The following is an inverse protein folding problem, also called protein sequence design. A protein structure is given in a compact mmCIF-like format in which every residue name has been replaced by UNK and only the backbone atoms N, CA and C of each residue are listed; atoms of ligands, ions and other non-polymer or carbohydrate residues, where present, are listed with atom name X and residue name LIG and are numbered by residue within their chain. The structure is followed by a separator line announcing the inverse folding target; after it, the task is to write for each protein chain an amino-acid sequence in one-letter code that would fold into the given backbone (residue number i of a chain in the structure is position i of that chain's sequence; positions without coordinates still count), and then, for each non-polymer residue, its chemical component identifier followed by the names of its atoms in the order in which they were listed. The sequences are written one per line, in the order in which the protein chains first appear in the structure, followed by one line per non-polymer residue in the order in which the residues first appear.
data_IF_519903986139
#
_entry.id   IF_519903986139
#
_cell.length_a   1.000
_cell.length_b   1.000
_cell.length_c   1.000
_cell.angle_alpha   90.00
_cell.angle_beta   90.00
_cell.angle_gamma   90.00
#
_symmetry.space_group_name_H-M   'P 1'
#
loop_
_entity.id
_entity.type
_entity.pdbx_description
1 polymer ?
#
# COMPACT_ATOMS: atom_id res chain seq x y z
N UNK A 1 7.88 14.07 -8.11
CA UNK A 1 7.08 12.98 -8.32
C UNK A 1 7.27 12.84 -10.33
N UNK A 2 7.21 14.07 -10.83
CA UNK A 2 7.53 14.32 -12.34
C UNK A 2 8.52 13.44 -12.76
N UNK A 3 9.91 13.94 -12.08
CA UNK A 3 11.32 13.12 -12.37
C UNK A 3 11.13 11.56 -12.41
N UNK A 4 10.50 11.09 -11.06
CA UNK A 4 10.32 9.51 -11.30
C UNK A 4 9.50 9.08 -12.23
N UNK A 5 8.63 9.51 -12.77
CA UNK A 5 7.89 9.04 -13.95
C UNK A 5 8.14 9.30 -15.28
N UNK A 6 9.66 10.77 -15.45
CA UNK A 6 10.22 10.45 -16.63
C UNK A 6 11.20 9.99 -16.74
N UNK A 7 11.55 9.44 -15.50
CA UNK A 7 13.22 8.40 -15.55
C UNK A 7 12.44 6.92 -15.89
N UNK A 8 11.15 6.64 -15.34
CA UNK A 8 10.01 5.05 -15.53
C UNK A 8 10.04 5.04 -17.36
N UNK A 9 9.64 6.87 -17.88
CA UNK A 9 9.21 6.45 -18.98
C UNK A 9 10.02 6.63 -20.04
N UNK A 10 11.49 7.35 -19.57
CA UNK A 10 12.88 6.40 -20.77
C UNK A 10 12.81 5.19 -21.23
N UNK A 11 12.81 4.55 -20.17
CA UNK A 11 12.39 2.88 -20.52
C UNK A 11 14.07 2.27 -20.28
N UNK A 12 15.15 3.23 -20.44
CA UNK A 12 16.48 2.73 -20.17
C UNK A 12 17.38 3.52 -18.83
N UNK A 13 16.20 4.19 -18.07
CA UNK A 13 17.23 4.59 -16.64
C UNK A 13 17.95 3.42 -15.90
N UNK A 14 19.15 3.46 -15.46
CA UNK A 14 19.74 2.34 -14.88
C UNK A 14 19.24 2.25 -12.79
N UNK A 15 20.02 1.56 -12.52
CA UNK A 15 19.26 0.98 -11.24
C UNK A 15 19.91 1.56 -9.67
N UNK A 16 21.08 2.30 -10.54
CA UNK A 16 21.86 2.90 -9.85
C UNK A 16 21.16 4.64 -10.37
N UNK A 17 21.16 4.88 -11.01
CA UNK A 17 20.34 6.30 -11.24
C UNK A 17 18.80 6.60 -10.37
N UNK A 18 17.76 5.31 -10.54
CA UNK A 18 16.69 4.93 -9.70
C UNK A 18 17.15 5.11 -8.49
N UNK A 19 18.12 4.44 -7.93
CA UNK A 19 18.61 4.85 -6.39
C UNK A 19 18.82 6.21 -6.24
N UNK A 20 19.54 7.13 -6.90
CA UNK A 20 19.75 8.38 -6.54
C UNK A 20 18.61 9.54 -6.67
N UNK A 21 17.59 8.77 -7.30
CA UNK A 21 16.36 9.79 -7.77
C UNK A 21 15.42 10.56 -6.05
N UNK A 22 15.90 11.34 -6.02
CA UNK A 22 15.17 12.30 -4.74
C UNK A 22 13.62 11.61 -4.90
N UNK A 23 13.19 10.90 -3.55
CA UNK A 23 11.97 10.34 -3.41
C UNK A 23 11.23 11.68 -2.79
N UNK A 24 9.83 12.25 -3.06
CA UNK A 24 8.85 12.93 -2.61
C UNK A 24 8.61 12.67 -0.83
N UNK A 25 8.91 13.98 0.04
CA UNK A 25 8.33 14.16 1.38
C UNK A 25 6.87 13.48 1.69
N UNK A 26 6.24 14.03 -0.11
CA UNK A 26 4.75 13.79 0.08
C UNK A 26 4.20 12.80 -1.33
N UNK A 27 3.22 12.48 -1.36
CA UNK A 27 2.87 11.62 -2.36
C UNK A 27 0.82 12.22 -2.36
N UNK A 28 0.81 12.25 -3.44
CA UNK A 28 -0.95 12.13 -4.39
C UNK A 28 -1.61 10.49 -3.68
N UNK A 29 -2.52 10.37 -3.17
CA UNK A 29 -3.13 9.48 -2.66
C UNK A 29 -4.43 8.88 -2.22
N UNK A 30 -5.53 8.59 -3.01
CA UNK A 30 -7.06 8.13 -2.71
C UNK A 30 -7.42 7.43 -0.94
N UNK A 31 -7.15 8.36 -0.04
CA UNK A 31 -7.63 7.90 1.16
C UNK A 31 -9.28 8.16 1.50
N UNK A 32 -9.81 7.40 2.77
CA UNK A 32 -10.67 7.65 3.41
C UNK A 32 -10.17 8.58 5.12
N UNK A 33 -10.83 8.81 5.71
CA UNK A 33 -10.59 9.73 7.23
C UNK A 33 -11.29 9.19 7.96
N UNK A 34 -10.76 8.91 9.21
CA UNK A 34 -11.21 8.35 10.66
C UNK A 34 -12.64 9.17 10.76
N UNK A 35 -12.62 10.67 10.94
CA UNK A 35 -13.90 11.63 11.25
C UNK A 35 -14.97 11.32 10.97
N UNK A 36 -14.93 10.57 9.29
CA UNK A 36 -16.30 10.51 8.83
C UNK A 36 -16.69 9.03 8.41
N UNK A 37 -16.11 8.19 9.18
CA UNK A 37 -16.63 6.83 9.54
C UNK A 37 -17.80 6.82 9.89
N UNK A 38 -18.76 7.52 10.51
CA UNK A 38 -20.27 7.55 10.68
C UNK A 38 -21.14 8.52 9.60
N UNK A 39 -20.44 8.68 8.61
CA UNK A 39 -20.92 9.76 7.35
C UNK A 39 -22.33 8.99 6.40
N UNK A 40 -22.36 7.62 6.88
CA UNK A 40 -23.48 7.06 6.17
C UNK A 40 -24.52 5.84 6.70
N UNK A 41 -23.78 6.67 8.18
CA UNK A 41 -25.40 5.67 9.80
C UNK A 41 -26.84 6.33 9.21
N UNK A 42 -27.58 5.10 9.25
CA UNK A 42 -29.00 5.25 8.33
C UNK A 42 -29.16 4.76 7.02
N UNK A 43 -28.15 4.99 6.49
CA UNK A 43 -27.89 5.09 4.51
C UNK A 43 -27.97 3.76 4.26
N UNK A 44 -28.48 3.20 3.40
CA UNK A 44 -28.61 1.65 3.05
C UNK A 44 -27.45 0.91 2.05
N UNK A 45 -26.85 0.02 2.14
CA UNK A 45 -25.37 0.01 1.67
C UNK A 45 -25.31 0.25 0.10
N UNK A 46 -26.60 0.08 -0.16
CA UNK A 46 -26.82 0.20 -1.78
C UNK A 46 -26.54 1.49 -2.22
N UNK A 47 -27.10 2.63 -1.33
CA UNK A 47 -26.91 4.50 -1.89
C UNK A 47 -25.93 5.25 -1.32
N UNK A 48 -24.87 4.00 -0.58
CA UNK A 48 -23.53 4.71 -0.03
C UNK A 48 -22.99 5.06 -1.42
N UNK A 49 -22.45 6.41 -1.50
CA UNK A 49 -21.66 6.74 -2.30
C UNK A 49 -20.17 6.94 -2.26
N UNK A 50 -19.20 5.46 -2.52
CA UNK A 50 -17.81 5.69 -2.63
C UNK A 50 -17.08 7.29 -2.50
N UNK A 51 -17.82 8.29 -3.76
CA UNK A 51 -17.44 8.96 -4.38
C UNK A 51 -17.88 10.57 -3.19
N UNK A 52 -18.19 10.09 -1.83
CA UNK A 52 -18.35 11.31 -1.01
C UNK A 52 -17.49 10.65 0.23
N UNK A 53 -16.42 9.73 0.13
CA UNK A 53 -15.70 9.44 1.25
C UNK A 53 -14.65 8.89 0.51
N UNK A 54 -14.03 9.33 -0.69
CA UNK A 54 -12.55 8.71 -1.33
C UNK A 54 -12.61 10.29 -1.16
N UNK A 55 -11.00 10.68 -0.72
CA UNK A 55 -10.59 12.07 -0.86
C UNK A 55 -9.04 11.75 -1.55
N UNK A 56 -9.07 12.89 -2.72
CA UNK A 56 -7.48 12.95 -3.58
C UNK A 56 -6.49 13.89 -2.98
N UNK A 57 -5.82 13.37 -2.26
CA UNK A 57 -4.91 14.29 -1.57
C UNK A 57 -3.49 13.92 -1.00
N UNK A 58 -2.53 14.94 -0.99
CA UNK A 58 -1.25 14.72 -1.09
C UNK A 58 -0.97 14.27 0.77
N UNK A 59 -0.44 12.58 1.19
CA UNK A 59 -0.20 12.61 2.16
C UNK A 59 1.84 12.48 2.62
N UNK A 60 2.07 12.27 3.24
CA UNK A 60 3.35 12.38 4.16
C UNK A 60 3.84 10.64 3.51
N UNK A 61 5.40 10.57 2.71
CA UNK A 61 6.05 9.55 2.71
C UNK A 61 6.23 8.62 4.30
N UNK A 62 5.85 7.53 4.21
CA UNK A 62 5.91 6.67 5.09
C UNK A 62 7.77 6.74 5.38
N UNK A 63 8.40 6.52 6.82
CA UNK A 63 9.13 5.74 6.92
C UNK A 63 9.34 4.24 6.64
N UNK A 64 10.13 4.11 5.56
CA UNK A 64 10.61 2.83 4.94
C UNK A 64 11.41 1.65 6.26
N UNK A 65 10.99 0.94 6.37
CA UNK A 65 11.60 -0.31 7.61
C UNK A 65 12.06 -1.51 6.75
N UNK A 66 12.57 -2.31 7.98
CA UNK A 66 13.56 -3.59 7.24
C UNK A 66 12.58 -4.29 6.51
N UNK A 67 13.14 -5.21 5.56
CA UNK A 67 12.75 -6.11 4.85
C UNK A 67 11.29 -5.20 3.51
N UNK A 68 11.13 -3.90 3.48
CA UNK A 68 9.73 -3.39 2.79
C UNK A 68 10.43 -2.28 1.33
N UNK A 69 10.06 -2.02 0.75
CA UNK A 69 9.97 -1.65 -0.68
C UNK A 69 9.19 -0.31 -0.76
N UNK A 70 10.30 0.69 -0.62
CA UNK A 70 8.62 1.62 -1.86
C UNK A 70 8.97 1.82 -3.10
N UNK A 71 7.22 2.09 -3.54
CA UNK A 71 7.39 1.41 -5.12
C UNK A 71 6.38 2.82 -5.52
N UNK A 72 7.22 3.49 -6.40
CA UNK A 72 6.44 4.22 -7.27
C UNK A 72 5.23 3.53 -8.27
N UNK A 73 4.03 3.62 -8.15
CA UNK A 73 2.82 2.79 -8.83
C UNK A 73 2.50 3.49 -10.51
N UNK A 74 2.47 2.56 -10.96
CA UNK A 74 2.12 3.27 -12.61
C UNK A 74 0.75 3.18 -12.83
N UNK A 75 0.24 1.51 -12.10
CA UNK A 75 -1.54 1.62 -12.00
C UNK A 75 -1.60 0.59 -10.89
N UNK A 76 -2.97 0.91 -10.33
CA UNK A 76 -3.26 0.03 -9.08
C UNK A 76 -4.81 -0.50 -10.07
N UNK A 77 -5.75 -1.24 -8.80
CA UNK A 77 -7.16 -1.53 -9.45
C UNK A 77 -7.88 -1.55 -8.38
N UNK A 78 -9.12 -1.27 -8.71
CA UNK A 78 -10.37 -1.33 -7.69
C UNK A 78 -11.26 -2.75 -7.61
N UNK A 79 -10.44 -3.13 -5.98
CA UNK A 79 -11.36 -4.63 -5.45
C UNK A 79 -12.52 -4.32 -4.71
N UNK A 80 -13.46 -5.14 -4.29
CA UNK A 80 -14.68 -5.35 -3.51
C UNK A 80 -13.77 -4.97 -2.45
N UNK A 81 -12.96 -4.98 -1.78
CA UNK A 81 -12.13 -4.33 -0.39
C UNK A 81 -12.05 -3.22 -0.50
N UNK A 82 -11.56 -2.37 -1.75
CA UNK A 82 -11.63 -0.92 -1.59
C UNK A 82 -12.90 -0.47 -1.81
N UNK A 83 -14.29 -1.03 -2.10
CA UNK A 83 -15.84 -0.67 -2.14
C UNK A 83 -16.02 -0.75 -1.10
N UNK A 84 -15.56 -1.89 -0.41
CA UNK A 84 -16.11 -1.97 1.83
C UNK A 84 -15.49 -0.95 2.29
N UNK A 85 -14.25 -0.54 2.10
CA UNK A 85 -13.76 0.74 2.87
C UNK A 85 -13.70 1.76 2.45
N UNK A 86 -14.63 2.24 1.65
CA UNK A 86 -15.14 3.66 1.13
C UNK A 86 -16.45 3.43 1.27
N UNK A 87 -16.84 2.58 1.81
CA UNK A 87 -18.64 2.41 2.75
C UNK A 87 -18.56 2.26 4.09
N UNK A 88 -17.31 1.72 4.78
CA UNK A 88 -17.09 2.05 5.66
C UNK A 88 -17.69 0.69 6.06
N UNK A 89 -17.78 -0.70 5.60
CA UNK A 89 -18.74 -1.71 5.26
C UNK A 89 -17.61 -3.29 5.63
N UNK A 90 -17.66 -4.38 6.56
CA UNK A 90 -18.78 -4.26 7.45
C UNK A 90 -18.68 -3.21 8.67
N UNK A 91 -17.43 -2.91 8.54
CA UNK A 91 -16.78 -2.32 9.79
C UNK A 91 -15.95 -1.42 9.26
N UNK A 92 -15.57 0.00 9.86
CA UNK A 92 -14.56 0.73 9.10
C UNK A 92 -13.11 0.19 9.36
N UNK A 93 -12.43 0.39 8.23
CA UNK A 93 -10.99 0.03 8.44
C UNK A 93 -9.92 0.14 9.67
N UNK A 94 -10.48 1.51 9.79
CA UNK A 94 -9.66 2.21 11.15
C UNK A 94 -9.17 0.94 12.52
N UNK A 95 -10.32 0.69 12.66
CA UNK A 95 -10.25 -0.38 13.18
C UNK A 95 -9.51 -1.72 13.67
N UNK A 96 -9.24 -2.02 12.09
CA UNK A 96 -7.65 -3.21 12.11
C UNK A 96 -6.64 -2.16 12.01
N UNK A 97 -6.31 -1.31 11.30
CA UNK A 97 -5.44 -0.18 11.69
C UNK A 97 -4.93 0.48 13.09
N UNK A 98 -5.86 0.90 13.93
CA UNK A 98 -5.67 1.13 15.76
C UNK A 98 -4.88 -0.39 16.29
N UNK A 99 -5.77 -1.42 15.37
CA UNK A 99 -5.17 -2.91 16.25
C UNK A 99 -3.62 -3.14 15.97
N UNK A 100 -3.55 -3.16 14.57
CA UNK A 100 -1.74 -3.34 14.18
C UNK A 100 -1.03 -2.59 14.91
N UNK A 101 -1.35 -1.18 14.78
CA UNK A 101 -1.00 0.07 15.30
C UNK A 101 -0.31 -0.21 16.78
N UNK A 102 -1.05 -1.16 17.33
CA UNK A 102 -0.27 -1.65 18.40
C UNK A 102 0.69 -2.31 18.97
N UNK A 103 0.83 -3.08 17.90
CA UNK A 103 1.81 -4.60 17.86
C UNK A 103 3.52 -4.01 18.19
N UNK A 104 3.80 -3.33 17.73
CA UNK A 104 5.43 -2.75 17.40
C UNK A 104 5.17 -1.13 17.28
N UNK A 105 6.70 -0.72 17.39
CA UNK A 105 6.42 0.34 16.67
C UNK A 105 6.96 0.91 15.02
N UNK A 106 7.03 -0.50 14.43
CA UNK A 106 6.80 -0.30 12.89
C UNK A 106 5.77 -0.57 12.93
N UNK A 107 4.51 -1.25 13.02
CA UNK A 107 3.51 -1.29 12.90
C UNK A 107 2.18 -0.19 13.03
N UNK A 108 3.15 1.24 13.79
CA UNK A 108 2.28 2.18 14.62
C UNK A 108 2.12 3.01 13.38
N UNK A 109 3.18 3.22 12.50
CA UNK A 109 2.99 4.04 11.20
C UNK A 109 2.10 3.97 10.65
N UNK A 110 0.82 2.54 10.62
CA UNK A 110 -0.61 2.13 9.68
C UNK A 110 -1.55 2.97 10.61
N UNK A 111 -1.41 3.19 11.91
CA UNK A 111 -2.59 3.80 12.79
C UNK A 111 -2.72 5.73 12.90
N UNK A 112 -3.45 6.15 11.60
CA UNK A 112 -3.21 7.50 10.91
C UNK A 112 -4.32 8.07 11.15
N UNK A 113 -5.00 9.29 11.17
CA UNK A 113 -5.77 9.46 11.08
C UNK A 113 -6.71 9.66 9.27
N UNK A 114 -5.70 9.04 8.36
CA UNK A 114 -6.29 8.77 7.14
C UNK A 114 -5.99 7.67 6.68
N UNK A 115 -6.28 6.83 5.84
CA UNK A 115 -6.41 5.67 5.44
C UNK A 115 -5.60 5.40 4.00
N UNK A 116 -4.79 5.22 3.40
CA UNK A 116 -4.62 5.32 1.68
C UNK A 116 -4.98 3.57 1.12
N UNK A 117 -5.73 3.68 0.33
CA UNK A 117 -6.67 2.34 -0.15
C UNK A 117 -5.77 1.23 -1.47
N UNK A 118 -6.49 0.63 -1.43
CA UNK A 118 -5.84 -0.24 -2.94
C UNK A 118 -5.22 -1.68 -2.74
N UNK A 119 -4.96 -2.39 -3.05
CA UNK A 119 -4.59 -3.66 -2.46
C UNK A 119 -4.07 -4.63 -3.81
N UNK A 120 -3.86 -3.83 -5.04
CA UNK A 120 -2.96 -3.98 -6.35
C UNK A 120 -1.80 -2.92 -6.66
N UNK A 121 -1.05 -3.46 -7.30
CA UNK A 121 -0.15 -2.46 -8.36
C UNK A 121 0.43 -2.95 -9.31
N UNK A 122 0.63 -2.23 -9.97
CA UNK A 122 1.88 -2.24 -10.88
C UNK A 122 2.77 -0.79 -10.85
N UNK A 123 4.26 -1.78 -10.61
CA UNK A 123 5.09 -0.07 -10.95
C UNK A 123 6.75 -0.51 -10.85
N UNK A 124 7.40 0.80 -10.11
CA UNK A 124 8.82 0.53 -10.16
C UNK A 124 9.59 0.68 -8.76
N UNK A 125 10.21 -0.68 -8.28
CA UNK A 125 11.30 -0.08 -6.93
C UNK A 125 11.75 1.04 -6.70
N UNK A 126 11.69 2.16 -6.20
CA UNK A 126 12.16 3.14 -5.92
C UNK A 126 13.28 3.05 -4.81
N UNK A 127 12.79 2.37 -3.28
CA UNK A 127 14.07 2.10 -2.15
C UNK A 127 13.23 0.85 -1.85
N UNK A 128 14.60 -0.26 -1.16
CA UNK A 128 14.55 -1.26 -0.49
C UNK A 128 14.99 -1.02 1.20
N UNK A 129 13.90 -1.33 1.73
CA UNK A 129 14.52 -1.19 3.05
C UNK A 129 15.79 -2.24 3.51
N UNK A 130 16.73 -1.90 5.06
CA UNK A 130 17.46 -3.04 5.32
C UNK A 130 16.91 -4.47 5.24
N UNK A 131 17.98 -5.40 5.00
CA UNK A 131 17.43 -6.80 4.70
C UNK A 131 16.78 -7.26 3.25
N UNK A 132 16.67 -6.27 2.56
CA UNK A 132 15.69 -6.51 1.24
C UNK A 132 17.39 -6.66 0.24
N UNK A 133 17.20 -8.11 -0.42
CA UNK A 133 18.53 -8.47 -1.23
C UNK A 133 18.05 -9.24 -2.48
N UNK A 134 16.86 -9.34 -2.81
CA UNK A 134 16.27 -10.10 -4.16
C UNK A 134 15.82 -8.60 -4.74
N UNK A 135 15.33 -7.71 -4.28
CA UNK A 135 14.46 -6.55 -4.79
C UNK A 135 15.69 -5.33 -5.43
N UNK A 136 16.20 -4.46 -6.05
CA UNK A 136 16.87 -3.51 -6.16
C UNK A 136 16.06 -2.33 -7.08
N UNK A 137 16.25 -0.61 -6.86
CA UNK A 137 15.37 0.35 -7.64
C UNK A 137 15.67 0.30 -8.80
N UNK A 138 14.58 0.31 -9.78
CA UNK A 138 14.57 0.03 -11.28
C UNK A 138 14.16 -0.80 -11.11
N UNK A 139 13.64 -1.91 -10.48
CA UNK A 139 13.09 -3.12 -10.95
C UNK A 139 11.49 -2.80 -10.86
N UNK A 140 11.32 -3.52 -12.61
CA UNK A 140 9.02 -3.33 -12.37
C UNK A 140 8.98 -4.83 -12.08
N UNK A 141 7.39 -4.33 -11.38
CA UNK A 141 6.85 -5.36 -9.98
C UNK A 141 5.55 -5.13 -10.27
N UNK A 142 5.08 -6.44 -10.03
CA UNK A 142 3.82 -6.31 -9.17
C UNK A 142 3.39 -6.47 -7.87
N UNK A 143 2.18 -6.65 -7.00
CA UNK A 143 2.46 -7.11 -5.97
C UNK A 143 1.31 -8.24 -5.33
N UNK A 144 1.58 -9.07 -4.55
CA UNK A 144 0.11 -9.41 -4.11
C UNK A 144 -0.31 -9.40 -2.96
N UNK A 145 -1.58 -8.86 -2.15
CA UNK A 145 -1.99 -8.82 -1.02
C UNK A 145 -1.88 -8.53 0.33
N UNK A 146 -1.47 -10.27 0.49
CA UNK A 146 -1.23 -10.85 1.37
C UNK A 146 0.01 -9.95 2.24
N UNK A 147 -0.27 -10.02 3.80
CA UNK A 147 1.08 -9.44 3.75
C UNK A 147 1.19 -10.08 5.30
N UNK A 148 2.12 -10.88 5.77
CA UNK A 148 2.34 -11.77 7.04
C UNK A 148 3.47 -10.86 7.82
N UNK A 149 3.74 -11.50 8.90
CA UNK A 149 4.81 -11.18 9.86
C UNK A 149 5.55 -12.53 10.01
N UNK A 150 5.04 -13.68 10.36
CA UNK A 150 5.72 -15.02 9.91
C UNK A 150 6.42 -15.06 11.54
N UNK A 151 6.26 -14.41 12.69
CA UNK A 151 6.55 -14.52 14.19
C UNK A 151 5.78 -16.09 14.45
N UNK A 152 5.18 -16.36 14.44
CA UNK A 152 4.00 -17.75 14.84
C UNK A 152 4.62 -18.46 14.03
N UNK A 153 4.78 -19.84 14.87
CA UNK A 153 5.03 -21.17 14.21
C UNK A 153 3.84 -21.44 13.28
N UNK A 154 2.24 -20.94 13.19
CA UNK A 154 1.64 -21.59 12.45
C UNK A 154 1.34 -21.44 10.82
N UNK A 155 1.97 -20.39 10.59
CA UNK A 155 2.28 -19.64 9.37
C UNK A 155 3.54 -20.12 8.47
N UNK A 156 3.97 -21.36 9.06
CA UNK A 156 5.47 -21.79 8.44
C UNK A 156 5.29 -22.92 7.23
N UNK A 157 3.85 -24.04 7.66
CA UNK A 157 3.73 -24.86 6.48
C UNK A 157 2.64 -23.52 5.66
N UNK A 158 1.65 -23.09 6.07
CA UNK A 158 0.68 -22.20 5.01
C UNK A 158 0.79 -20.76 5.39
N UNK A 159 1.37 -19.83 4.87
CA UNK A 159 0.91 -18.74 5.05
C UNK A 159 -0.42 -17.97 5.62
N UNK A 160 -1.13 -18.57 4.82
CA UNK A 160 -2.66 -18.89 5.04
C UNK A 160 -3.12 -18.54 6.71
N UNK A 161 -2.28 -19.51 7.15
CA UNK A 161 -2.33 -19.86 8.52
C UNK A 161 -1.42 -19.03 9.84
N UNK A 162 -0.78 -18.05 8.87
CA UNK A 162 -0.14 -16.93 9.52
C UNK A 162 -1.38 -16.16 10.67
N UNK A 163 -1.58 -15.79 12.10
CA UNK A 163 -2.38 -15.25 12.89
C UNK A 163 -2.43 -13.56 12.94
N UNK A 164 -1.18 -13.04 12.35
CA UNK A 164 -1.14 -11.95 11.94
C UNK A 164 -1.45 -11.81 10.14
N UNK A 165 -1.64 -12.67 9.44
CA UNK A 165 -1.83 -12.17 8.18
C UNK A 165 -3.03 -11.25 7.94
N UNK A 166 -2.23 -10.16 7.59
CA UNK A 166 -3.47 -8.63 6.54
C UNK A 166 -3.53 -8.91 5.23
N UNK A 167 -4.63 -7.89 4.62
CA UNK A 167 -4.45 -8.17 3.66
C UNK A 167 -4.22 -6.44 3.21
N UNK A 168 -2.95 -6.06 2.49
CA UNK A 168 -2.45 -4.78 2.40
C UNK A 168 -3.18 -3.66 1.78
N UNK A 169 -2.76 -2.49 2.01
CA UNK A 169 -4.17 -1.53 1.77
C UNK A 169 -5.98 -1.53 1.93
N UNK A 170 -6.11 -2.70 3.06
CA UNK A 170 -7.14 -2.83 3.74
C UNK A 170 -7.37 -2.61 5.16
N UNK A 171 -6.18 -3.88 5.62
CA UNK A 171 -5.88 -4.08 7.13
C UNK A 171 -4.52 -3.20 7.26
N UNK A 172 -3.99 -2.60 6.03
CA UNK A 172 -3.08 -1.95 6.46
C UNK A 172 -3.21 -0.71 5.42
N UNK A 173 -1.98 0.80 6.23
CA UNK A 173 -2.37 1.90 5.07
C UNK A 173 -1.06 1.67 4.65
N UNK A 174 -1.38 2.67 3.49
CA UNK A 174 0.10 2.83 2.42
C UNK A 174 -0.16 1.74 1.00
N UNK A 175 -1.86 1.91 0.93
CA UNK A 175 -2.23 0.94 -0.40
C UNK A 175 -1.94 1.47 -1.27
N UNK A 176 -2.27 0.78 -2.82
CA UNK A 176 -2.26 0.97 -4.23
C UNK A 176 -2.60 2.02 -5.12
N UNK A 177 -3.87 2.58 -4.49
CA UNK A 177 -4.22 3.21 -5.22
C UNK A 177 -3.75 5.11 -4.87
N UNK A 178 -2.29 4.95 -5.37
CA UNK A 178 -2.01 6.31 -4.87
C UNK A 178 -0.46 6.70 -5.95
N UNK A 179 0.37 7.42 -5.85
CA UNK A 179 1.07 7.71 -6.97
C UNK A 179 2.77 6.38 -6.01
N UNK A 180 2.99 5.84 -4.74
CA UNK A 180 3.71 5.78 -3.74
C UNK A 180 3.12 4.63 -2.97
N UNK A 181 3.43 3.72 -3.18
CA UNK A 181 3.03 2.11 -2.21
C UNK A 181 4.16 2.03 -1.23
N UNK A 182 3.69 1.63 -0.11
CA UNK A 182 4.68 0.76 1.02
C UNK A 182 4.21 -0.68 1.07
N UNK A 183 5.49 -1.48 0.78
CA UNK A 183 5.04 -3.31 0.53
C UNK A 183 6.00 -3.67 1.57
N UNK A 184 5.89 -5.15 2.01
CA UNK A 184 6.89 -5.24 2.39
C UNK A 184 7.47 -6.39 0.99
N UNK A 185 9.01 -6.83 1.22
CA UNK A 185 9.44 -6.71 -0.26
C UNK A 185 9.19 -8.50 -0.46
N UNK A 186 8.80 -9.64 0.20
CA UNK A 186 7.82 -10.69 0.00
C UNK A 186 6.25 -10.45 -0.52
N UNK A 187 5.72 -9.57 -0.52
CA UNK A 187 4.47 -9.22 -1.61
C UNK A 187 5.31 -9.16 -3.09
N UNK A 188 6.29 -8.65 -3.41
CA UNK A 188 6.96 -8.37 -4.64
C UNK A 188 6.84 -9.74 -5.64
N UNK A 189 6.36 -9.16 -6.72
CA UNK A 189 6.50 -9.99 -8.25
C UNK A 189 6.86 -9.47 -9.34
N UNK A 190 7.65 -10.38 -10.79
CA UNK A 190 7.99 -9.90 -11.00
C UNK A 190 6.90 -8.95 -12.18
N UNK A 191 7.15 -7.78 -13.03
CA UNK A 191 5.91 -7.40 -13.63
C UNK A 191 5.90 -8.30 -15.23
N UNK A 192 4.76 -9.11 -15.46
CA UNK A 192 5.01 -9.76 -16.96
C UNK A 192 5.01 -8.78 -18.11
N UNK A 193 6.37 -9.06 -18.79
CA UNK A 193 6.89 -7.83 -19.80
C UNK A 193 5.79 -7.78 -20.76
N UNK A 194 4.81 -8.45 -20.73
CA UNK A 194 3.85 -8.39 -22.59
C UNK A 194 2.57 -7.31 -21.80
N UNK A 195 2.24 -7.11 -20.61
CA UNK A 195 1.41 -6.27 -20.33
C UNK A 195 2.01 -4.92 -20.24
N UNK A 196 1.04 -3.92 -20.57
CA UNK A 196 1.71 -2.48 -20.83
C UNK A 196 0.07 -1.49 -20.08
#
# INVERSE_FOLDING_TARGET
MQHILDAIMAGDTAGDDFANLDVPDHYLAATVHKDEVDMFEGVASRDKDPRQSIHVEDVALPELGPGEALVAVMASAINYNTVWTSIFEPVSTFGFLERYGRLSPLTKRHDLPYHVVGSDRAGVVLRTGPGVTKWKPGQEVVAHCLSVELEAPDGHDDTMMDPEQRIWGFETNFGGLAHVALVKSNQLLPMPDHLT
#
